data_IF_489987084951
#
_entry.id   IF_489987084951
#
_cell.length_a   1.000
_cell.length_b   1.000
_cell.length_c   1.000
_cell.angle_alpha   90.00
_cell.angle_beta   90.00
_cell.angle_gamma   90.00
#
_symmetry.space_group_name_H-M   'P 1'
#
loop_
_entity.id
_entity.type
_entity.pdbx_description
1 polymer ?
#
# COMPACT_ATOMS: atom_id res chain seq x y z
N UNK A 1 1.60 14.64 19.45
CA UNK A 1 0.77 14.64 18.75
C UNK A 1 -0.53 14.21 19.11
N UNK A 2 -1.71 14.69 19.33
CA UNK A 2 -2.92 13.69 19.84
C UNK A 2 -3.29 12.57 19.16
N UNK A 3 -3.60 11.60 19.86
CA UNK A 3 -3.92 10.04 19.27
C UNK A 3 -5.01 10.59 18.58
N UNK A 4 -4.99 9.85 17.14
CA UNK A 4 -6.04 10.14 15.71
C UNK A 4 -6.72 8.80 15.48
N UNK A 5 -7.90 8.69 15.81
CA UNK A 5 -8.74 7.23 15.59
C UNK A 5 -9.12 7.18 14.40
N UNK A 6 -9.71 5.91 14.29
CA UNK A 6 -10.30 5.57 12.49
C UNK A 6 -11.08 4.46 12.78
N UNK A 7 -12.13 4.53 12.35
CA UNK A 7 -13.39 3.80 11.98
C UNK A 7 -13.60 2.52 11.24
N UNK A 8 -12.99 1.33 11.07
CA UNK A 8 -12.96 0.02 10.15
C UNK A 8 -13.78 -1.05 10.57
N UNK A 9 -14.95 -1.42 9.65
CA UNK A 9 -16.25 -2.43 9.85
C UNK A 9 -16.40 -2.00 11.05
N UNK A 10 -17.17 -0.62 11.63
CA UNK A 10 -17.55 -0.51 12.11
C UNK A 10 -16.55 -0.78 13.91
N UNK A 11 -15.33 -1.62 13.88
CA UNK A 11 -14.56 -0.98 15.17
C UNK A 11 -13.92 0.33 15.17
N UNK A 12 -13.40 0.77 16.19
CA UNK A 12 -12.25 2.12 16.18
C UNK A 12 -11.00 1.84 17.03
N UNK A 13 -9.84 2.01 16.29
CA UNK A 13 -8.65 1.53 16.29
C UNK A 13 -7.64 2.93 16.09
N UNK A 14 -7.24 2.95 17.34
CA UNK A 14 -5.91 4.13 16.78
C UNK A 14 -5.09 3.74 15.19
N UNK A 15 -5.02 4.82 14.87
CA UNK A 15 -4.54 5.03 13.59
C UNK A 15 -2.86 4.76 13.47
N UNK A 16 -2.59 4.90 14.42
CA UNK A 16 -0.82 4.37 15.03
C UNK A 16 -1.07 2.63 15.06
N UNK A 17 -2.19 1.86 15.01
CA UNK A 17 -2.36 0.40 15.18
C UNK A 17 -2.95 0.23 13.84
N UNK A 18 -2.75 0.93 12.82
CA UNK A 18 -3.34 0.80 11.26
C UNK A 18 -2.06 0.52 10.24
N UNK A 19 -2.48 -0.02 8.89
CA UNK A 19 -1.74 0.14 8.04
C UNK A 19 -2.12 0.03 6.72
N UNK A 20 -2.03 0.85 5.28
CA UNK A 20 -2.12 0.50 4.19
C UNK A 20 -1.68 -0.35 3.59
N UNK A 21 -2.61 -1.06 2.93
CA UNK A 21 -2.36 -2.15 2.30
C UNK A 21 -2.86 -1.78 0.23
N UNK A 22 -1.73 -1.49 -0.46
CA UNK A 22 -1.71 -1.73 -1.62
C UNK A 22 -1.81 -3.25 -2.19
N UNK A 23 -3.33 -3.56 -3.04
CA UNK A 23 -3.65 -4.47 -3.24
C UNK A 23 -3.99 -4.65 -4.84
N UNK A 24 -3.11 -5.23 -5.36
CA UNK A 24 -3.24 -5.50 -7.10
C UNK A 24 -4.54 -6.29 -7.58
N UNK A 25 -5.21 -5.19 -8.92
CA UNK A 25 -6.30 -5.77 -9.47
C UNK A 25 -6.58 -7.61 -9.46
N UNK A 26 -5.75 -8.41 -9.28
CA UNK A 26 -5.63 -9.61 -9.22
C UNK A 26 -6.05 -10.23 -7.47
N UNK A 27 -5.97 -9.23 -6.65
CA UNK A 27 -6.33 -9.74 -5.39
C UNK A 27 -5.00 -9.75 -4.48
N UNK A 28 -3.97 -9.65 -5.01
CA UNK A 28 -2.92 -10.04 -4.41
C UNK A 28 -2.07 -8.60 -3.83
N UNK A 29 -1.70 -8.77 -2.47
CA UNK A 29 -1.46 -7.29 -1.70
C UNK A 29 0.37 -6.95 -2.27
N UNK A 30 0.64 -5.69 -2.35
CA UNK A 30 2.04 -5.56 -3.47
C UNK A 30 2.74 -4.34 -2.61
N UNK A 31 2.38 -3.98 -1.44
CA UNK A 31 3.03 -3.10 -0.51
C UNK A 31 2.05 -2.82 0.53
N UNK A 32 2.84 -2.06 1.88
CA UNK A 32 2.66 -1.76 3.10
C UNK A 32 2.83 -0.21 3.01
N UNK A 33 2.10 0.52 4.03
CA UNK A 33 2.50 1.54 4.66
C UNK A 33 2.36 2.25 5.91
N UNK A 34 3.13 1.58 6.79
CA UNK A 34 2.46 2.36 8.66
C UNK A 34 1.31 3.90 7.96
N UNK A 35 0.05 3.43 9.11
CA UNK A 35 -0.67 5.04 8.85
C UNK A 35 -0.21 5.62 9.65
N UNK A 36 0.24 5.67 10.68
CA UNK A 36 0.74 6.86 11.72
C UNK A 36 2.15 6.18 12.66
N UNK A 37 3.28 7.33 12.40
CA UNK A 37 4.43 6.72 12.81
C UNK A 37 5.16 8.23 13.07
N UNK A 38 5.69 8.44 14.63
CA UNK A 38 6.11 9.60 14.74
C UNK A 38 5.19 10.76 14.79
N UNK A 39 5.68 11.77 13.96
CA UNK A 39 4.72 12.91 13.87
C UNK A 39 4.05 12.93 12.59
N UNK A 40 4.44 11.52 11.83
CA UNK A 40 3.67 11.87 10.68
C UNK A 40 2.22 10.83 10.98
N UNK A 41 1.33 11.03 9.99
CA UNK A 41 0.17 10.90 9.61
C UNK A 41 -0.56 10.35 7.96
N UNK A 42 -1.00 9.26 8.06
CA UNK A 42 -1.68 9.10 6.90
C UNK A 42 -3.42 8.43 6.60
N UNK A 43 -3.91 9.84 7.29
CA UNK A 43 -5.21 9.66 7.91
C UNK A 43 -6.30 9.18 6.94
N UNK A 44 -5.98 9.70 5.51
CA UNK A 44 -6.77 9.14 4.73
C UNK A 44 -6.25 8.59 3.04
N UNK A 45 -6.99 7.74 2.72
CA UNK A 45 -6.86 7.51 1.29
C UNK A 45 -5.65 7.44 -0.02
N UNK A 46 -6.45 9.59 0.24
CA UNK A 46 -5.23 10.46 -1.16
C UNK A 46 -3.71 10.36 -0.08
N UNK A 47 -3.88 10.55 1.04
CA UNK A 47 -2.42 10.54 1.49
C UNK A 47 -1.06 9.50 1.73
N UNK A 48 -2.05 8.16 1.84
CA UNK A 48 -1.17 7.33 1.74
C UNK A 48 -1.28 6.75 0.08
N UNK A 49 -1.88 7.24 -0.58
CA UNK A 49 -1.65 6.98 -2.34
C UNK A 49 -0.55 8.00 -2.61
N UNK A 50 -0.29 9.11 -2.15
CA UNK A 50 0.84 10.38 -2.37
C UNK A 50 1.94 10.00 -1.57
N UNK A 51 2.01 9.03 -0.37
CA UNK A 51 3.06 8.35 0.09
C UNK A 51 3.62 7.61 -0.38
N UNK A 52 3.07 6.38 -0.90
CA UNK A 52 3.53 5.34 -1.69
C UNK A 52 3.82 5.38 -3.28
N UNK A 53 3.28 6.00 -3.80
CA UNK A 53 3.53 6.79 -4.75
C UNK A 53 3.43 8.17 -5.22
N UNK A 54 4.66 9.17 -4.98
CA UNK A 54 4.99 10.44 -5.26
C UNK A 54 4.56 11.14 -6.13
N UNK A 55 5.18 10.05 -7.49
CA UNK A 55 4.24 10.77 -8.60
C UNK A 55 3.14 10.77 -8.97
N UNK A 56 2.73 12.08 -9.47
CA UNK A 56 0.87 11.74 -10.11
C UNK A 56 1.08 11.22 -10.99
N UNK A 57 1.87 11.20 -12.18
CA UNK A 57 1.84 9.57 -12.76
C UNK A 57 2.07 8.56 -12.84
N UNK A 58 2.51 8.14 -11.46
CA UNK A 58 2.60 6.65 -11.14
C UNK A 58 1.00 6.38 -10.54
N UNK A 59 0.64 7.43 -9.80
CA UNK A 59 -0.55 7.15 -9.07
C UNK A 59 -1.72 7.08 -9.95
N UNK A 60 -1.43 7.71 -11.18
CA UNK A 60 -3.07 7.79 -12.06
C UNK A 60 -2.75 6.66 -12.99
N UNK A 61 -1.51 6.16 -13.71
CA UNK A 61 -1.26 4.77 -14.09
C UNK A 61 -1.68 3.84 -12.99
N UNK A 62 -1.66 3.76 -11.81
CA UNK A 62 -1.86 2.25 -11.06
C UNK A 62 -3.24 2.52 -10.65
N UNK A 63 -3.85 3.71 -10.38
CA UNK A 63 -5.92 3.85 -10.19
C UNK A 63 -6.37 2.84 -11.58
N UNK A 64 -6.08 3.99 -12.92
CA UNK A 64 -6.34 2.95 -14.58
C UNK A 64 -6.22 1.80 -14.16
N UNK A 65 -5.48 1.19 -13.95
CA UNK A 65 -4.60 -0.57 -13.54
C UNK A 65 -6.03 -1.10 -12.86
N UNK A 66 -6.30 -0.14 -11.92
CA UNK A 66 -6.92 -1.46 -10.85
C UNK A 66 -6.26 -1.52 -9.25
N UNK A 67 -5.64 -1.02 -9.17
CA UNK A 67 -4.68 -0.96 -7.77
C UNK A 67 -5.62 -0.25 -7.05
N UNK A 68 -5.94 -0.71 -5.61
CA UNK A 68 -6.41 -0.14 -5.05
C UNK A 68 -6.07 0.02 -3.48
N UNK A 69 -5.96 0.62 -2.78
CA UNK A 69 -5.65 1.23 -1.43
C UNK A 69 -6.70 0.99 0.01
N UNK A 70 -6.29 0.22 0.95
CA UNK A 70 -6.89 -0.83 1.99
C UNK A 70 -6.23 -0.70 3.64
N UNK A 71 -6.95 0.41 4.39
CA UNK A 71 -6.86 0.70 5.73
C UNK A 71 -6.74 -0.43 6.27
N UNK A 72 -6.00 -1.17 6.99
CA UNK A 72 -6.62 -2.34 8.03
C UNK A 72 -5.65 -2.15 9.74
N UNK A 73 -5.97 -2.68 10.33
CA UNK A 73 -5.60 -2.91 11.49
C UNK A 73 -4.24 -3.60 11.65
N UNK A 74 -3.06 -3.51 12.29
CA UNK A 74 -2.41 -4.36 12.36
C UNK A 74 -2.57 -5.77 12.27
N UNK A 75 -3.82 -6.12 13.53
CA UNK A 75 -4.19 -7.64 13.65
C UNK A 75 -4.27 -8.34 12.90
N UNK A 76 -5.50 -7.64 11.93
CA UNK A 76 -5.57 -7.96 10.26
C UNK A 76 -4.80 -8.46 9.50
N UNK A 77 -3.67 -7.28 9.19
CA UNK A 77 -2.61 -7.61 8.64
C UNK A 77 -1.90 -8.54 9.02
N UNK A 78 -1.53 -9.00 9.82
CA UNK A 78 -0.15 -10.26 10.73
C UNK A 78 -1.29 -11.53 10.29
N UNK A 79 -2.56 -11.62 10.23
CA UNK A 79 -3.54 -12.58 9.84
C UNK A 79 -3.98 -12.83 8.26
N UNK A 80 -4.21 -11.70 7.91
CA UNK A 80 -4.52 -11.84 6.28
C UNK A 80 -3.31 -11.88 5.12
N UNK A 81 -2.36 -10.98 5.41
CA UNK A 81 -1.47 -10.39 4.56
C UNK A 81 -0.05 -11.01 4.55
N UNK A 82 0.28 -11.91 3.64
CA UNK A 82 1.82 -12.31 3.59
C UNK A 82 2.27 -11.60 2.31
N UNK A 83 3.49 -10.83 2.45
CA UNK A 83 3.75 -9.63 1.72
C UNK A 83 4.99 -10.02 0.83
N UNK A 84 5.30 -11.57 1.31
CA UNK A 84 6.43 -12.00 0.80
C UNK A 84 6.33 -13.22 0.01
N UNK A 85 4.97 -13.44 -0.48
CA UNK A 85 3.79 -14.63 -1.22
C UNK A 85 4.25 -13.81 -2.85
N UNK A 86 4.70 -14.62 -3.49
CA UNK A 86 5.26 -13.75 -5.24
C UNK A 86 3.55 -13.82 -5.46
N UNK A 87 3.32 -12.88 -6.16
CA UNK A 87 1.69 -12.63 -6.94
C UNK A 87 2.52 -13.67 -8.17
N UNK A 88 1.29 -14.29 -8.56
CA UNK A 88 1.54 -15.65 -9.75
C UNK A 88 1.08 -14.72 -11.05
N UNK A 89 0.67 -13.77 -10.90
CA UNK A 89 -0.27 -12.79 -12.04
C UNK A 89 1.32 -12.06 -12.83
N UNK A 90 1.80 -11.45 -11.96
CA UNK A 90 3.13 -10.96 -12.53
C UNK A 90 3.92 -11.74 -12.76
N UNK A 91 4.08 -11.44 -14.01
CA UNK A 91 5.22 -12.10 -15.16
C UNK A 91 6.80 -11.84 -13.87
N UNK A 92 7.67 -12.68 -13.72
CA UNK A 92 8.28 -12.07 -13.13
C UNK A 92 9.17 -11.47 -14.28
N UNK A 93 10.08 -10.41 -13.72
CA UNK A 93 10.65 -9.44 -14.63
C UNK A 93 11.78 -10.07 -14.76
N UNK A 94 12.14 -10.48 -15.95
CA UNK A 94 13.74 -11.11 -16.63
C UNK A 94 14.68 -9.75 -16.21
N UNK A 95 15.64 -10.27 -15.37
CA UNK A 95 16.82 -9.50 -15.36
C UNK A 95 17.06 -8.49 -15.89
N UNK A 96 16.92 -9.34 -17.65
CA UNK A 96 17.73 -8.19 -18.55
C UNK A 96 16.84 -7.09 -18.91
N UNK A 97 15.85 -6.34 -18.32
CA UNK A 97 15.03 -5.28 -18.75
C UNK A 97 15.66 -4.14 -17.96
N UNK A 98 16.41 -4.42 -16.74
CA UNK A 98 17.12 -3.18 -16.26
C UNK A 98 18.72 -2.49 -16.49
N UNK A 99 19.36 -4.00 -17.28
CA UNK A 99 20.32 -3.51 -18.09
C UNK A 99 19.87 -2.35 -19.11
N UNK A 100 19.10 -2.52 -20.28
CA UNK A 100 19.15 -2.06 -21.58
C UNK A 100 18.48 -0.66 -20.91
N UNK A 101 17.83 -0.29 -20.18
CA UNK A 101 17.47 1.38 -19.49
C UNK A 101 18.74 2.28 -19.01
N UNK A 102 19.79 1.29 -18.69
CA UNK A 102 21.47 1.75 -18.59
C UNK A 102 22.19 2.15 -19.01
N UNK A 103 22.05 1.69 -20.41
CA UNK A 103 22.61 1.59 -21.52
C UNK A 103 22.38 2.80 -22.82
N UNK A 104 21.27 3.76 -22.57
CA UNK A 104 20.52 4.51 -23.15
C UNK A 104 20.88 5.96 -23.23
#
# INVERSE_FOLDING_TARGET
>A
MPELMVQIDGKTFPLSNCTWITWAPCGCPCGALTAAYGDRAHATEEQAWREHYPLKRDRDKYQRQGYRMELMSWDRYRAEVDLAAKCPHVKAKTSQQSLDAAAS
#
